data_IF_047470837606
#
_entry.id   IF_047470837606
#
_cell.length_a   1.000
_cell.length_b   1.000
_cell.length_c   1.000
_cell.angle_alpha   90.00
_cell.angle_beta   90.00
_cell.angle_gamma   90.00
#
_symmetry.space_group_name_H-M   'P 1'
#
loop_
_entity.id
_entity.type
_entity.pdbx_description
1 polymer ?
#
# COMPACT_ATOMS: atom_id res chain seq x y z
N UNK A 1 22.56 -6.56 -18.27
CA UNK A 1 21.66 -6.03 -18.02
C UNK A 1 21.91 -5.25 -16.43
N UNK A 2 22.21 -4.26 -15.80
CA UNK A 2 22.35 -4.05 -14.81
C UNK A 2 21.01 -4.16 -13.17
N UNK A 3 21.50 -4.92 -12.75
CA UNK A 3 20.47 -5.32 -11.75
C UNK A 3 20.45 -4.08 -10.60
N UNK A 4 19.14 -3.50 -10.51
CA UNK A 4 19.45 -1.90 -9.51
C UNK A 4 19.13 -3.05 -8.12
N UNK A 5 19.81 -2.71 -7.50
CA UNK A 5 19.69 -3.31 -6.30
C UNK A 5 18.49 -2.31 -5.50
N UNK A 6 17.23 -2.96 -4.63
CA UNK A 6 16.14 -2.45 -4.16
C UNK A 6 16.19 -1.53 -3.27
N UNK A 7 15.53 -0.10 -3.30
CA UNK A 7 15.40 0.99 -2.56
C UNK A 7 15.75 0.60 -1.10
N UNK A 8 16.69 1.41 -0.39
CA UNK A 8 16.51 0.92 1.45
C UNK A 8 16.11 2.26 1.92
N UNK A 9 15.09 2.52 2.78
CA UNK A 9 15.06 3.90 3.42
C UNK A 9 15.95 3.65 4.66
N UNK A 10 16.03 5.26 4.84
CA UNK A 10 16.93 5.71 6.48
C UNK A 10 16.14 4.95 7.59
N UNK A 11 15.19 5.39 7.47
CA UNK A 11 13.94 5.39 8.39
C UNK A 11 12.74 3.84 8.46
N UNK A 12 12.27 3.92 9.33
CA UNK A 12 11.02 2.68 9.12
C UNK A 12 10.11 3.46 8.19
N UNK A 13 9.19 2.51 7.47
CA UNK A 13 8.41 3.28 6.86
C UNK A 13 7.38 2.43 6.67
N UNK A 14 6.06 2.69 7.60
CA UNK A 14 5.27 1.99 7.57
C UNK A 14 3.51 1.97 6.16
N UNK A 15 3.14 1.74 5.59
CA UNK A 15 2.49 2.04 4.45
C UNK A 15 1.05 1.30 4.60
N UNK A 16 0.15 2.28 4.64
CA UNK A 16 -1.31 1.43 4.35
C UNK A 16 -1.00 0.34 2.85
N UNK A 17 -1.95 -0.12 2.61
CA UNK A 17 -2.30 -0.21 1.53
C UNK A 17 -3.87 -1.04 1.04
N UNK A 18 -4.60 -0.38 0.16
CA UNK A 18 -6.02 -0.42 -0.22
C UNK A 18 -6.42 -0.19 -1.14
N UNK A 19 -7.63 -1.30 -2.24
CA UNK A 19 -8.21 -1.13 -3.27
C UNK A 19 -8.94 -0.26 -2.77
N UNK A 20 -9.54 0.97 -4.02
CA UNK A 20 -11.04 1.68 -3.97
C UNK A 20 -11.95 0.75 -3.81
N UNK A 21 -13.25 1.91 -3.01
CA UNK A 21 -14.64 1.29 -2.66
C UNK A 21 -14.81 0.59 -4.52
N UNK A 22 -15.64 -0.62 -4.51
CA UNK A 22 -16.04 -1.27 -5.31
C UNK A 22 -14.99 -1.66 -6.80
N UNK A 23 -13.31 -1.78 -6.40
CA UNK A 23 -12.15 -2.02 -7.05
C UNK A 23 -12.15 -3.67 -6.35
N UNK A 24 -12.64 -4.70 -7.60
CA UNK A 24 -11.61 -6.22 -7.41
C UNK A 24 -10.67 -6.13 -7.74
N UNK A 25 -9.52 -5.03 -8.12
CA UNK A 25 -8.41 -5.03 -8.98
C UNK A 25 -7.24 -5.34 -8.22
N UNK A 26 -7.25 -6.53 -7.41
CA UNK A 26 -5.93 -6.57 -6.07
C UNK A 26 -4.73 -6.78 -6.80
N UNK A 27 -4.63 -7.47 -8.13
CA UNK A 27 -3.30 -7.91 -8.97
C UNK A 27 -1.80 -6.78 -8.49
N UNK A 28 -2.18 -5.64 -9.19
CA UNK A 28 -1.37 -4.32 -8.92
C UNK A 28 -0.74 -3.74 -7.42
N UNK A 29 -1.80 -4.04 -6.54
CA UNK A 29 -1.84 -3.74 -5.16
C UNK A 29 -0.69 -4.60 -4.24
N UNK A 30 -0.88 -5.92 -5.25
CA UNK A 30 -0.36 -7.26 -4.53
C UNK A 30 1.34 -7.33 -4.75
N UNK A 31 1.10 -6.91 -6.19
CA UNK A 31 2.47 -6.81 -6.79
C UNK A 31 3.26 -5.53 -5.93
N UNK A 32 2.76 -4.49 -6.05
CA UNK A 32 3.42 -3.21 -5.17
C UNK A 32 3.98 -3.46 -3.73
N UNK A 33 3.10 -4.25 -3.09
CA UNK A 33 2.96 -4.65 -1.62
C UNK A 33 4.24 -5.24 -1.96
N UNK A 34 4.76 -6.11 -2.13
CA UNK A 34 5.85 -6.91 -2.50
C UNK A 34 6.98 -6.28 -2.64
N UNK A 35 6.74 -5.43 -3.57
CA UNK A 35 8.07 -4.77 -3.80
C UNK A 35 8.53 -3.97 -3.02
N UNK A 36 7.45 -3.38 -2.32
CA UNK A 36 7.88 -2.47 -1.07
C UNK A 36 8.33 -3.30 -0.37
N UNK A 37 7.77 -4.21 0.11
CA UNK A 37 8.18 -4.89 1.38
C UNK A 37 9.65 -5.99 1.30
N UNK A 38 9.94 -5.94 -0.15
CA UNK A 38 11.23 -6.15 -0.10
C UNK A 38 12.79 -5.17 -0.32
N UNK A 39 11.84 -4.20 -0.12
CA UNK A 39 12.09 -2.68 -0.42
C UNK A 39 12.68 -2.51 1.67
N UNK A 40 12.32 -3.40 2.48
CA UNK A 40 11.96 -3.09 3.72
C UNK A 40 11.14 -2.08 4.20
N UNK A 41 10.24 -1.34 3.75
CA UNK A 41 8.68 -1.00 4.53
C UNK A 41 7.82 -2.62 5.02
N UNK A 42 7.47 -1.48 5.96
CA UNK A 42 6.20 -2.56 6.90
C UNK A 42 5.11 -2.02 5.86
N UNK A 43 3.85 -3.40 5.70
CA UNK A 43 2.72 -3.28 5.03
C UNK A 43 1.77 -3.43 5.74
N UNK A 44 0.64 -2.61 6.54
CA UNK A 44 -0.30 -2.82 6.33
C UNK A 44 -1.71 -3.07 5.23
N UNK A 45 -2.23 -3.99 5.33
CA UNK A 45 -2.79 -4.24 4.08
C UNK A 45 -4.15 -4.38 4.53
N UNK A 46 -5.21 -3.84 4.01
CA UNK A 46 -6.54 -3.98 4.03
C UNK A 46 -7.52 -4.25 3.37
N UNK A 47 -6.79 -4.77 2.00
CA UNK A 47 -7.64 -5.65 1.43
C UNK A 47 -8.28 -4.40 0.27
N UNK A 48 -9.29 -5.20 -0.48
CA UNK A 48 -10.34 -4.13 -1.20
C UNK A 48 -11.88 -3.56 -0.84
N UNK A 49 -12.13 -2.67 -1.91
CA UNK A 49 -13.55 -2.65 -1.11
C UNK A 49 -13.20 -1.73 -0.26
N UNK A 50 -12.95 -0.46 0.30
CA UNK A 50 -12.54 -0.03 1.19
C UNK A 50 -13.11 1.23 1.11
N UNK A 51 -13.49 2.19 1.74
CA UNK A 51 -13.88 3.28 1.96
C UNK A 51 -12.97 4.35 2.47
N UNK A 52 -13.30 5.27 1.88
CA UNK A 52 -12.38 6.63 2.47
C UNK A 52 -11.62 6.49 3.87
N UNK A 53 -13.22 6.62 4.27
CA UNK A 53 -12.87 6.65 6.05
C UNK A 53 -12.66 5.39 6.83
N UNK A 54 -12.65 4.35 6.75
CA UNK A 54 -11.65 2.78 7.06
C UNK A 54 -10.30 3.46 7.05
N UNK A 55 -9.67 3.58 5.82
CA UNK A 55 -8.80 3.68 5.02
C UNK A 55 -7.71 5.10 5.88
N UNK A 56 -8.47 5.84 6.27
CA UNK A 56 -7.86 6.98 7.28
C UNK A 56 -8.56 6.72 8.90
N UNK A 57 -9.32 6.36 9.51
CA UNK A 57 -9.36 5.49 10.50
C UNK A 57 -7.93 4.86 11.13
N UNK A 58 -7.87 3.52 9.86
CA UNK A 58 -6.20 3.10 10.34
C UNK A 58 -5.14 3.73 9.91
N UNK A 59 -4.74 4.50 9.26
CA UNK A 59 -3.45 5.17 8.77
C UNK A 59 -2.81 6.28 9.64
N UNK A 60 -3.89 6.65 10.36
CA UNK A 60 -3.81 7.66 11.94
C UNK A 60 -4.00 6.55 12.84
N UNK A 61 -4.30 5.38 13.26
CA UNK A 61 -3.89 4.53 14.13
C UNK A 61 -2.65 3.89 13.99
N UNK A 62 -2.54 3.18 12.95
CA UNK A 62 -1.18 2.71 12.61
C UNK A 62 0.22 3.58 12.47
N UNK A 63 -0.62 5.20 12.83
CA UNK A 63 1.01 6.18 12.13
C UNK A 63 1.72 5.99 11.22
N UNK A 64 1.23 5.09 10.08
CA UNK A 64 1.83 5.47 8.78
C UNK A 64 2.45 6.77 8.11
N UNK A 65 3.11 6.58 7.36
CA UNK A 65 3.63 7.57 6.38
C UNK A 65 3.37 7.81 5.14
N UNK A 66 2.64 6.56 4.85
CA UNK A 66 1.89 6.94 3.25
C UNK A 66 1.07 6.04 3.32
N UNK A 67 -0.18 6.92 2.12
CA UNK A 67 -1.07 5.11 1.45
C UNK A 67 -1.15 5.23 0.01
N UNK A 68 -0.96 4.15 -0.13
CA UNK A 68 -1.02 3.32 -1.38
C UNK A 68 -2.44 2.89 -1.44
N UNK A 69 -3.08 3.65 -2.70
CA UNK A 69 -4.31 3.07 -3.45
C UNK A 69 -4.73 2.47 -4.54
N UNK A 70 -4.91 1.26 -5.29
CA UNK A 70 -5.73 1.89 -6.13
C UNK A 70 -6.99 1.50 -6.43
N UNK A 71 -7.20 2.19 -7.67
CA UNK A 71 -8.32 2.60 -8.11
C UNK A 71 -8.20 2.43 -9.60
N UNK A 72 -9.26 1.21 -10.18
CA UNK A 72 -9.79 0.99 -11.83
C UNK A 72 -11.14 1.04 -12.01
N UNK A 73 -11.98 1.29 -10.85
CA UNK A 73 -13.12 1.43 -11.49
C UNK A 73 -13.84 3.01 -11.16
N UNK A 74 -12.92 4.05 -10.84
CA UNK A 74 -13.41 5.43 -11.09
C UNK A 74 -13.73 6.21 -9.53
N UNK A 75 -13.86 5.16 -8.70
CA UNK A 75 -14.10 5.66 -7.37
C UNK A 75 -13.68 7.01 -6.86
#
# INVERSE_FOLDING_TARGET
>A
MKIKEPYQSTNKIRIVTAGSLFDGHDAAINIMRRIMQASGAEIIHLGHNRSVREIIECAIQEDVQGIAITSYQGG
#
